data_IF_903360338636
#
_entry.id   IF_903360338636
#
_cell.length_a   1.000
_cell.length_b   1.000
_cell.length_c   1.000
_cell.angle_alpha   90.00
_cell.angle_beta   90.00
_cell.angle_gamma   90.00
#
_symmetry.space_group_name_H-M   'P 1'
#
loop_
_entity.id
_entity.type
_entity.pdbx_description
1 polymer ?
#
# COMPACT_ATOMS: atom_id res chain seq x y z
N UNK A 1 -55.91 46.93 16.58
CA UNK A 1 -54.04 46.75 16.35
C UNK A 1 -53.55 45.56 16.98
N UNK A 2 -53.18 44.70 15.33
CA UNK A 2 -52.68 43.54 15.79
C UNK A 2 -51.04 43.80 15.50
N UNK A 3 -50.74 42.99 16.38
CA UNK A 3 -49.01 42.82 16.43
C UNK A 3 -48.42 41.39 15.66
N UNK A 4 -48.20 41.53 14.13
CA UNK A 4 -47.74 39.97 13.54
C UNK A 4 -45.95 40.17 14.02
N UNK A 5 -45.53 39.18 14.81
CA UNK A 5 -44.59 38.69 15.59
C UNK A 5 -44.26 37.74 14.48
N UNK A 6 -43.49 38.42 13.34
CA UNK A 6 -43.07 37.60 12.24
C UNK A 6 -41.21 36.76 13.55
N UNK A 7 -41.56 35.44 13.54
CA UNK A 7 -40.46 34.53 13.83
C UNK A 7 -39.82 34.25 12.74
N UNK A 8 -38.49 34.69 12.77
CA UNK A 8 -37.68 34.66 11.64
C UNK A 8 -36.32 33.18 12.21
N UNK A 9 -37.00 31.94 11.95
CA UNK A 9 -36.37 30.96 11.72
C UNK A 9 -35.18 30.52 10.87
N UNK A 10 -33.70 30.90 11.92
CA UNK A 10 -32.76 30.51 11.45
C UNK A 10 -32.79 29.18 11.34
N UNK A 11 -32.76 28.93 10.16
CA UNK A 11 -32.11 27.63 9.30
C UNK A 11 -30.68 27.76 9.43
N UNK A 12 -30.33 27.02 10.67
CA UNK A 12 -28.53 27.21 10.84
C UNK A 12 -27.97 25.52 9.78
N UNK A 13 -27.67 25.72 8.77
CA UNK A 13 -27.00 24.73 7.78
C UNK A 13 -25.90 24.05 8.49
N UNK A 14 -26.02 23.19 9.32
CA UNK A 14 -24.80 22.67 9.79
C UNK A 14 -23.86 21.76 8.44
N UNK A 15 -23.21 22.91 8.11
CA UNK A 15 -21.93 22.57 7.67
C UNK A 15 -21.35 21.10 8.62
N UNK A 16 -21.03 20.08 7.94
CA UNK A 16 -20.67 18.88 8.52
C UNK A 16 -19.61 18.77 7.94
N UNK A 17 -18.84 19.31 8.93
CA UNK A 17 -17.24 19.21 8.75
C UNK A 17 -16.82 17.56 8.38
N UNK A 18 -16.49 16.96 7.27
CA UNK A 18 -16.47 16.09 6.66
C UNK A 18 -14.55 15.97 7.46
N UNK A 19 -14.44 15.43 8.90
CA UNK A 19 -13.32 15.85 9.71
C UNK A 19 -12.36 14.56 8.41
N UNK A 20 -11.44 15.56 7.99
CA UNK A 20 -10.26 15.08 6.98
C UNK A 20 -9.87 13.83 7.76
N UNK A 21 -9.81 12.62 7.46
CA UNK A 21 -9.66 11.81 8.37
C UNK A 21 -7.69 11.46 7.89
N UNK A 22 -7.34 11.95 9.51
CA UNK A 22 -5.99 11.91 9.30
C UNK A 22 -5.06 10.75 9.05
N UNK A 23 -4.23 11.34 7.72
CA UNK A 23 -3.59 10.13 7.10
C UNK A 23 -2.23 10.20 7.48
N UNK A 24 -1.88 8.94 7.82
CA UNK A 24 -0.78 8.58 8.33
C UNK A 24 0.27 7.49 7.36
N UNK A 25 1.34 7.91 6.63
CA UNK A 25 1.87 7.18 6.07
C UNK A 25 2.26 6.05 6.67
N UNK A 26 3.30 5.16 6.35
CA UNK A 26 3.14 3.74 6.82
C UNK A 26 4.98 3.83 6.35
N UNK A 27 5.87 3.68 7.27
CA UNK A 27 7.27 2.82 6.82
C UNK A 27 7.03 1.42 6.51
N UNK A 28 7.53 0.67 5.58
CA UNK A 28 7.65 -0.41 5.63
C UNK A 28 8.97 -0.85 4.77
N UNK A 29 9.29 -2.67 5.10
CA UNK A 29 9.94 -3.23 4.78
C UNK A 29 9.91 -4.27 3.34
N UNK A 30 10.82 -4.31 2.33
CA UNK A 30 10.19 -5.35 1.22
C UNK A 30 10.93 -6.60 1.91
N UNK A 31 10.34 -7.74 0.95
CA UNK A 31 10.86 -8.90 2.46
C UNK A 31 11.08 -9.62 0.91
N UNK A 32 12.49 -10.35 1.35
CA UNK A 32 13.21 -11.18 0.22
C UNK A 32 12.21 -12.75 0.48
N UNK A 33 11.91 -13.65 -0.72
CA UNK A 33 11.57 -14.73 -0.22
C UNK A 33 12.38 -15.89 1.01
N UNK A 34 13.52 -15.46 0.68
CA UNK A 34 13.88 -15.77 2.08
C UNK A 34 13.62 -15.50 3.64
N UNK A 35 13.11 -14.18 3.35
CA UNK A 35 13.04 -13.78 5.04
C UNK A 35 11.62 -14.32 5.47
N UNK A 36 10.59 -14.39 4.46
CA UNK A 36 9.09 -14.67 5.01
C UNK A 36 9.18 -16.29 5.70
N UNK A 37 8.02 -16.29 6.84
CA UNK A 37 7.61 -17.44 7.51
C UNK A 37 7.11 -18.27 6.77
N UNK A 38 7.68 -19.86 6.44
CA UNK A 38 7.39 -21.07 6.01
C UNK A 38 5.69 -21.08 5.48
N UNK A 39 4.98 -20.75 6.13
CA UNK A 39 3.55 -20.52 6.06
C UNK A 39 3.22 -19.67 4.92
N UNK A 40 3.60 -18.45 5.39
CA UNK A 40 3.03 -17.61 4.68
C UNK A 40 3.74 -17.93 2.85
N UNK A 41 5.41 -18.34 3.05
CA UNK A 41 6.01 -18.92 1.35
C UNK A 41 4.78 -19.84 1.25
N UNK A 42 4.05 -20.70 1.25
CA UNK A 42 3.32 -21.79 0.81
C UNK A 42 2.05 -21.10 0.43
N UNK A 43 1.76 -20.15 1.31
CA UNK A 43 0.68 -19.60 0.80
C UNK A 43 0.66 -18.79 -0.61
N UNK A 44 1.31 -18.05 -0.59
CA UNK A 44 2.09 -17.37 -2.17
C UNK A 44 2.08 -18.40 -3.24
N UNK A 45 2.40 -19.41 -2.66
CA UNK A 45 3.15 -20.47 -4.04
C UNK A 45 1.42 -20.83 -4.59
N UNK A 46 0.85 -20.92 -3.73
CA UNK A 46 -0.58 -21.55 -3.81
C UNK A 46 -1.52 -20.47 -5.17
N UNK A 47 -1.39 -19.11 -4.26
CA UNK A 47 -2.25 -17.82 -4.98
C UNK A 47 -1.46 -17.35 -5.98
N UNK A 48 -0.19 -17.51 -6.44
CA UNK A 48 0.61 -16.86 -6.95
C UNK A 48 -0.04 -17.00 -8.82
N UNK A 49 -0.99 -17.59 -8.85
CA UNK A 49 -1.48 -18.02 -10.72
C UNK A 49 -2.54 -16.98 -11.14
N UNK A 50 -2.82 -16.20 -9.87
CA UNK A 50 -3.98 -15.55 -10.18
C UNK A 50 -3.67 -14.34 -8.90
N UNK A 51 -4.19 -12.91 -10.19
CA UNK A 51 -4.48 -11.71 -9.38
C UNK A 51 -4.81 -11.94 -7.45
N UNK A 52 -3.98 -11.36 -6.66
CA UNK A 52 -4.29 -11.38 -4.79
C UNK A 52 -4.23 -10.39 -4.17
N UNK A 53 -4.62 -10.48 -3.21
CA UNK A 53 -4.19 -9.14 -2.12
C UNK A 53 -4.21 -10.27 -0.78
N UNK A 54 -3.73 -10.82 0.18
CA UNK A 54 -3.99 -10.45 1.57
C UNK A 54 -3.23 -10.12 2.88
N UNK A 55 -3.48 -10.50 3.81
CA UNK A 55 -2.83 -9.73 4.76
C UNK A 55 -2.16 -11.36 5.73
N UNK A 56 -1.26 -11.26 6.61
CA UNK A 56 -0.80 -11.93 7.46
C UNK A 56 -0.09 -11.88 8.24
N UNK A 57 -1.02 -12.32 9.56
CA UNK A 57 0.22 -11.38 10.85
C UNK A 57 0.88 -12.67 11.78
N UNK A 58 1.68 -11.90 12.77
CA UNK A 58 2.41 -12.46 13.36
C UNK A 58 2.06 -12.19 14.84
N UNK A 59 3.03 -12.68 15.43
CA UNK A 59 2.57 -11.67 16.99
C UNK A 59 3.27 -10.39 16.60
N UNK A 60 3.71 -10.34 15.76
CA UNK A 60 5.26 -8.76 15.73
C UNK A 60 5.22 -8.40 14.62
N UNK A 61 4.14 -8.66 13.68
CA UNK A 61 4.80 -8.06 12.44
C UNK A 61 2.90 -8.34 11.54
N UNK A 62 2.78 -7.26 10.73
CA UNK A 62 2.03 -7.46 9.78
C UNK A 62 2.89 -7.48 8.26
N UNK A 63 2.31 -8.76 7.33
CA UNK A 63 2.75 -9.21 6.23
C UNK A 63 1.90 -8.49 5.49
N UNK A 64 1.77 -7.84 4.16
CA UNK A 64 0.98 -7.35 3.15
C UNK A 64 2.23 -7.99 1.71
N UNK A 65 0.79 -8.85 1.42
CA UNK A 65 1.24 -9.95 -0.38
C UNK A 65 0.46 -9.06 -1.27
N UNK A 66 0.67 -8.61 -2.36
CA UNK A 66 0.17 -7.93 -3.12
C UNK A 66 0.96 -8.76 -4.62
N UNK A 67 -0.28 -9.40 -5.00
CA UNK A 67 0.42 -10.29 -6.83
C UNK A 67 -0.52 -9.97 -7.82
N UNK A 68 -0.05 -9.95 -8.79
CA UNK A 68 -0.07 -9.86 -10.28
C UNK A 68 -1.19 -10.63 -10.76
N UNK A 69 -0.77 -11.82 -10.26
CA UNK A 69 -1.00 -13.59 -11.35
C UNK A 69 -0.11 -13.28 -12.57
N UNK A 70 -0.30 -14.45 -13.33
CA UNK A 70 0.09 -14.67 -14.70
C UNK A 70 0.69 -13.67 -15.75
N UNK A 71 1.98 -12.92 -15.76
CA UNK A 71 2.08 -11.89 -17.18
C UNK A 71 3.31 -12.68 -17.98
N UNK A 72 3.01 -12.85 -18.91
CA UNK A 72 3.61 -13.28 -20.29
C UNK A 72 4.99 -11.92 -20.42
N UNK A 73 5.12 -11.43 -19.82
CA UNK A 73 6.15 -10.63 -19.61
C UNK A 73 7.58 -11.32 -18.47
N UNK A 74 8.67 -11.45 -19.02
CA UNK A 74 10.19 -11.19 -17.63
C UNK A 74 10.01 -9.34 -17.36
N UNK A 75 10.85 -9.64 -16.50
CA UNK A 75 10.95 -8.23 -15.52
C UNK A 75 10.28 -7.08 -15.53
N UNK A 76 9.22 -7.56 -14.60
CA UNK A 76 8.07 -6.96 -14.30
C UNK A 76 8.75 -7.14 -13.00
N UNK A 77 8.15 -5.66 -12.41
CA UNK A 77 8.31 -5.39 -11.02
C UNK A 77 6.99 -4.65 -10.30
N UNK A 78 7.10 -5.50 -9.09
CA UNK A 78 5.71 -4.45 -8.45
C UNK A 78 6.20 -3.55 -7.49
N UNK A 79 5.76 -2.40 -7.57
CA UNK A 79 6.23 -1.07 -6.51
C UNK A 79 5.26 -0.95 -5.82
N UNK A 80 5.39 -0.27 -4.76
CA UNK A 80 4.46 0.09 -3.75
C UNK A 80 4.42 1.74 -4.09
N UNK A 81 3.72 2.33 -4.60
CA UNK A 81 3.32 3.69 -4.91
C UNK A 81 2.96 4.30 -3.36
N UNK A 82 1.90 3.98 -2.70
CA UNK A 82 1.00 4.87 -1.57
C UNK A 82 0.99 3.17 -0.60
N UNK A 83 1.33 3.67 0.44
CA UNK A 83 1.48 2.92 2.09
C UNK A 83 0.92 3.84 3.18
N UNK A 84 -0.32 3.84 3.44
CA UNK A 84 -0.44 4.63 4.59
C UNK A 84 -1.81 4.13 5.76
N UNK A 85 -2.09 4.58 6.72
CA UNK A 85 -2.81 4.41 7.50
C UNK A 85 -3.70 5.30 7.80
N UNK A 86 -5.12 4.86 8.41
CA UNK A 86 -6.32 6.07 8.98
C UNK A 86 -6.40 5.42 10.43
N UNK A 87 -7.36 6.01 11.05
CA UNK A 87 -8.27 4.97 12.12
C UNK A 87 -9.15 3.93 11.88
N UNK A 88 -9.41 3.70 10.48
CA UNK A 88 -10.25 2.78 9.97
C UNK A 88 -9.40 1.57 9.50
N UNK A 89 -8.61 1.85 8.20
CA UNK A 89 -7.77 0.97 7.87
C UNK A 89 -6.51 1.34 7.33
N UNK A 90 -5.48 0.22 6.88
CA UNK A 90 -4.66 0.49 5.80
C UNK A 90 -4.78 0.34 4.97
N UNK A 91 -4.41 1.40 3.84
CA UNK A 91 -4.39 1.40 2.42
C UNK A 91 -2.79 1.10 1.61
N UNK A 92 -3.06 0.40 0.78
CA UNK A 92 -1.99 -0.10 -0.15
C UNK A 92 -2.34 0.49 -1.53
N UNK A 93 -1.54 1.14 -2.30
CA UNK A 93 -1.50 0.96 -3.97
C UNK A 93 -0.29 0.24 -4.05
N UNK A 94 -0.19 -0.34 -5.54
CA UNK A 94 1.28 -0.68 -6.15
C UNK A 94 0.58 -0.79 -7.29
N UNK A 95 1.45 -0.98 -8.41
CA UNK A 95 1.88 -0.51 -9.42
C UNK A 95 2.78 -1.81 -10.10
N UNK A 96 2.68 -2.01 -11.35
CA UNK A 96 3.41 -3.09 -11.94
C UNK A 96 4.06 -2.11 -13.16
N UNK A 97 5.75 -2.42 -12.71
CA UNK A 97 7.05 -1.38 -13.57
C UNK A 97 7.14 -2.24 -14.10
N UNK A 98 8.20 -2.38 -15.52
CA UNK A 98 9.44 -2.88 -16.30
C UNK A 98 10.51 -2.32 -15.12
N UNK A 99 11.70 -2.69 -15.17
CA UNK A 99 13.23 -2.31 -14.89
C UNK A 99 13.49 -0.70 -15.96
N UNK A 100 12.88 -0.81 -17.00
CA UNK A 100 13.38 0.24 -17.88
C UNK A 100 12.28 1.77 -17.45
N UNK A 101 11.32 1.47 -16.88
CA UNK A 101 10.35 2.88 -16.33
C UNK A 101 10.89 2.63 -14.93
N UNK A 102 11.66 1.95 -14.52
CA UNK A 102 11.67 2.31 -12.82
C UNK A 102 13.76 3.05 -12.89
N UNK A 103 14.11 3.27 -13.74
CA UNK A 103 15.17 3.94 -14.21
C UNK A 103 14.95 4.91 -14.99
N UNK A 104 13.72 5.33 -15.55
CA UNK A 104 13.54 6.50 -16.27
C UNK A 104 12.67 7.71 -14.89
N UNK A 105 13.06 7.64 -13.76
CA UNK A 105 12.21 8.06 -12.80
C UNK A 105 13.20 8.53 -11.67
N UNK A 106 14.55 7.97 -11.92
CA UNK A 106 15.93 8.41 -10.99
C UNK A 106 16.32 9.82 -11.38
N UNK A 107 15.90 10.58 -12.60
CA UNK A 107 16.25 11.35 -13.10
C UNK A 107 16.20 13.00 -11.80
N UNK A 108 15.59 12.68 -10.95
CA UNK A 108 14.83 14.04 -10.03
C UNK A 108 16.30 14.16 -8.72
N UNK A 109 17.03 13.36 -8.18
CA UNK A 109 18.02 13.22 -7.46
C UNK A 109 19.17 13.42 -7.71
N UNK A 110 19.88 14.70 -7.80
CA UNK A 110 21.43 15.43 -7.91
C UNK A 110 22.20 14.79 -6.19
N UNK A 111 23.07 13.61 -6.86
CA UNK A 111 24.03 13.60 -6.23
C UNK A 111 24.44 13.96 -4.53
N UNK A 112 24.60 12.88 -3.80
CA UNK A 112 24.89 12.65 -2.85
C UNK A 112 25.26 11.26 -2.28
N UNK A 113 27.38 10.93 -2.47
CA UNK A 113 27.45 10.22 -2.21
C UNK A 113 27.28 9.28 -1.07
N UNK A 114 26.65 7.98 -0.79
CA UNK A 114 26.98 6.99 0.06
C UNK A 114 26.87 5.44 -0.34
N UNK A 115 26.87 4.52 -1.35
CA UNK A 115 27.36 3.43 -1.00
C UNK A 115 27.26 2.88 -0.15
N UNK A 116 25.82 2.55 0.54
CA UNK A 116 25.23 0.92 0.80
C UNK A 116 23.94 1.14 0.99
N UNK A 117 23.17 1.11 0.00
CA UNK A 117 22.08 0.47 -0.43
C UNK A 117 22.24 -0.72 -0.43
N UNK A 118 21.19 -1.63 0.74
CA UNK A 118 21.51 -3.44 0.23
C UNK A 118 20.84 -3.57 -1.21
N UNK A 119 21.42 -4.09 -2.09
CA UNK A 119 20.64 -4.10 -3.45
C UNK A 119 19.35 -4.53 -3.06
N UNK A 120 18.18 -4.15 -3.82
CA UNK A 120 17.16 -4.88 -4.70
C UNK A 120 16.03 -4.79 -3.37
N UNK A 121 15.39 -3.95 -3.55
CA UNK A 121 14.06 -3.48 -3.68
C UNK A 121 12.92 -4.08 -4.92
N UNK A 122 13.92 -4.45 -5.52
CA UNK A 122 13.15 -5.17 -6.94
C UNK A 122 12.32 -6.90 -6.26
N UNK A 123 10.75 -6.10 -6.43
CA UNK A 123 10.11 -7.35 -6.22
C UNK A 123 10.55 -8.34 -7.39
N UNK A 124 9.94 -9.55 -7.11
CA UNK A 124 10.71 -11.05 -7.69
C UNK A 124 10.30 -10.31 -9.49
N UNK A 125 11.37 -10.01 -10.14
CA UNK A 125 11.31 -10.18 -11.97
C UNK A 125 11.08 -11.97 -12.08
N UNK A 126 9.49 -11.94 -12.32
CA UNK A 126 9.07 -13.37 -12.64
C UNK A 126 8.00 -13.22 -13.48
N UNK A 127 7.48 -14.48 -13.99
CA UNK A 127 5.96 -14.95 -14.91
C UNK A 127 4.94 -14.60 -13.50
N UNK A 128 5.28 -14.46 -12.53
CA UNK A 128 4.14 -14.05 -11.68
C UNK A 128 4.52 -12.90 -10.23
N UNK A 129 4.67 -11.91 -11.02
CA UNK A 129 4.96 -10.73 -10.26
C UNK A 129 4.28 -10.67 -8.88
N UNK A 130 4.81 -10.48 -7.78
CA UNK A 130 4.02 -9.91 -6.55
C UNK A 130 5.17 -9.53 -5.78
N UNK A 131 4.66 -8.71 -4.56
CA UNK A 131 5.66 -8.16 -3.68
C UNK A 131 4.80 -8.45 -2.37
N UNK A 132 6.39 -8.43 -1.35
CA UNK A 132 6.19 -8.74 0.26
C UNK A 132 6.75 -7.47 0.84
N UNK A 133 5.51 -6.92 1.47
CA UNK A 133 5.84 -5.87 2.65
C UNK A 133 5.73 -6.21 4.19
N UNK A 134 6.31 -5.70 4.83
CA UNK A 134 6.23 -5.70 6.37
C UNK A 134 6.43 -5.31 7.08
N UNK A 135 5.21 -4.59 8.49
CA UNK A 135 5.09 -3.84 9.13
C UNK A 135 4.97 -3.97 10.55
N UNK A 136 5.32 -3.49 11.41
CA UNK A 136 4.62 -3.82 12.63
C UNK A 136 3.83 -3.96 12.97
N UNK A 137 2.82 -4.74 13.88
CA UNK A 137 1.81 -4.96 13.93
C UNK A 137 0.70 -4.35 13.91
N UNK A 138 -0.01 -4.31 12.98
CA UNK A 138 -1.35 -3.31 13.15
C UNK A 138 -2.95 -4.05 12.72
N UNK A 139 -3.15 -3.81 13.79
CA UNK A 139 -5.01 -4.73 14.20
C UNK A 139 -5.98 -3.78 13.38
N UNK A 140 -5.82 -3.41 11.86
CA UNK A 140 -6.71 -2.48 10.73
C UNK A 140 -6.60 -3.58 9.51
N UNK A 141 -7.85 -3.48 9.21
CA UNK A 141 -8.15 -4.29 8.00
C UNK A 141 -7.02 -3.15 6.62
N UNK A 142 -6.46 -3.99 5.76
CA UNK A 142 -5.67 -4.09 4.87
C UNK A 142 -6.73 -3.79 3.32
N UNK A 143 -6.92 -2.18 2.78
CA UNK A 143 -7.74 -1.92 1.68
C UNK A 143 -6.59 -1.29 0.45
N UNK A 144 -6.73 -2.19 -1.01
CA UNK A 144 -6.19 -1.82 -2.26
C UNK A 144 -7.04 -0.29 -2.32
N UNK A 145 -5.93 0.27 -3.08
CA UNK A 145 -6.24 1.88 -3.61
C UNK A 145 -6.58 1.68 -5.21
N UNK A 146 -7.27 2.30 -5.51
CA UNK A 146 -6.92 2.06 -7.82
C UNK A 146 -6.52 3.03 -7.75
#
# INVERSE_FOLDING_TARGET
MILVLVALACVSSGCRKQEARERQDLDFTVCAETELPDDLRQIIEEKKLHAFQMSYTTKDHLYIVVGYGEHGRTNLCVVVEELYKTDRAIYIKTDLKTEAEMEGDISGVASGTDSNTPDGQTGTSSMYPYIVIRLPRLELPVLNVS
#
